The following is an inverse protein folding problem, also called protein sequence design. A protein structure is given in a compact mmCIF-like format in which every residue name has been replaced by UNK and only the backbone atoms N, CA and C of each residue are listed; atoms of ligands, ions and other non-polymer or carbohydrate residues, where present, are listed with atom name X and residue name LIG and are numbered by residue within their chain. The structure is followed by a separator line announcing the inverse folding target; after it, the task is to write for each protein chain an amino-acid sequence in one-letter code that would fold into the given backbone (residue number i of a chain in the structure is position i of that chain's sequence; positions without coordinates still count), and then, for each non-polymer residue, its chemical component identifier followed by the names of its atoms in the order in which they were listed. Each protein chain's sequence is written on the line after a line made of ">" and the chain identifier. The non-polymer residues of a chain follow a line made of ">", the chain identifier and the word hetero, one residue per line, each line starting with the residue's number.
data_IF_655300011492
#
_entry.id   IF_655300011492
#
_cell.length_a   1.000
_cell.length_b   1.000
_cell.length_c   1.000
_cell.angle_alpha   90.00
_cell.angle_beta   90.00
_cell.angle_gamma   90.00
#
_symmetry.space_group_name_H-M   'P 1'
#
loop_
_entity.id
_entity.type
_entity.pdbx_description
1 polymer ?
#
# COMPACT_ATOMS: atom_id res chain seq x y z
N UNK A 1 10.60 -14.41 -19.28
CA UNK A 1 10.52 -13.38 -20.04
C UNK A 1 9.87 -13.77 -21.30
N UNK A 2 9.20 -14.46 -22.06
CA UNK A 2 7.84 -14.60 -22.79
C UNK A 2 6.76 -14.36 -21.96
N UNK A 3 6.61 -14.56 -20.72
CA UNK A 3 5.43 -14.15 -19.94
C UNK A 3 5.18 -12.39 -19.76
N UNK A 4 6.07 -12.05 -19.43
CA UNK A 4 6.61 -10.55 -19.15
C UNK A 4 5.90 -9.79 -20.25
N UNK A 5 6.32 -9.96 -21.62
CA UNK A 5 6.42 -9.06 -22.85
C UNK A 5 4.35 -9.76 -23.04
N UNK A 6 3.80 -10.33 -22.58
CA UNK A 6 2.65 -11.01 -23.17
C UNK A 6 1.14 -10.12 -21.62
N UNK A 7 1.81 -9.48 -20.97
CA UNK A 7 1.28 -8.98 -19.57
C UNK A 7 0.44 -7.56 -19.89
N UNK A 8 -0.54 -7.23 -19.36
CA UNK A 8 -1.40 -6.25 -20.18
C UNK A 8 -0.94 -5.12 -19.03
N UNK A 9 -0.31 -5.40 -18.14
CA UNK A 9 0.24 -4.38 -17.04
C UNK A 9 1.86 -4.92 -16.66
N UNK A 10 2.80 -4.02 -16.70
CA UNK A 10 3.82 -3.76 -16.71
C UNK A 10 4.17 -3.57 -14.60
N UNK A 11 3.23 -2.69 -14.47
CA UNK A 11 3.58 -2.03 -13.07
C UNK A 11 2.35 -2.19 -12.39
N UNK A 12 2.16 -2.85 -11.27
CA UNK A 12 0.88 -3.45 -9.86
C UNK A 12 0.89 -2.56 -8.79
N UNK A 13 0.53 -1.89 -8.42
CA UNK A 13 0.69 -0.80 -7.05
C UNK A 13 -0.40 -1.78 -6.43
N UNK A 14 -0.50 -1.43 -5.40
CA UNK A 14 -1.29 -2.11 -4.39
C UNK A 14 -1.16 -1.01 -3.08
N UNK A 15 -2.38 -0.40 -2.77
CA UNK A 15 -2.88 0.43 -1.61
C UNK A 15 -3.79 -0.14 -0.92
N UNK A 16 -4.23 0.31 0.31
CA UNK A 16 -5.16 0.21 1.38
C UNK A 16 -4.43 0.36 2.60
N UNK A 17 -5.49 0.36 3.71
CA UNK A 17 -4.85 0.67 5.34
C UNK A 17 -3.59 0.12 5.09
N UNK A 18 -3.33 0.31 6.87
CA UNK A 18 -2.09 -0.23 7.28
C UNK A 18 -2.95 -1.33 8.11
N UNK A 19 -1.56 -2.73 7.75
CA UNK A 19 -2.58 -4.07 8.26
C UNK A 19 -3.41 -4.77 7.19
N UNK A 20 -3.53 -4.09 5.82
CA UNK A 20 -4.26 -4.98 4.95
C UNK A 20 -3.83 -6.29 4.50
N UNK A 21 -2.37 -5.86 4.33
CA UNK A 21 -1.16 -7.03 4.23
C UNK A 21 -0.93 -6.94 2.52
N UNK A 22 -0.38 -5.34 2.24
CA UNK A 22 0.07 -4.87 1.18
C UNK A 22 1.16 -5.39 0.78
N UNK A 23 2.43 -5.68 1.39
CA UNK A 23 3.69 -5.71 1.61
C UNK A 23 3.80 -7.54 1.65
N UNK A 24 2.67 -8.48 2.43
CA UNK A 24 2.73 -9.50 2.23
C UNK A 24 2.02 -10.28 0.75
N UNK A 25 1.46 -9.75 0.19
CA UNK A 25 0.37 -9.84 -0.94
C UNK A 25 1.51 -9.94 -2.02
N UNK A 26 2.34 -8.27 -2.28
CA UNK A 26 2.87 -7.47 -3.01
C UNK A 26 4.43 -8.77 -3.13
N UNK A 27 4.91 -8.74 -2.23
CA UNK A 27 5.73 -10.08 -2.03
C UNK A 27 5.70 -10.98 -3.08
N UNK A 28 4.43 -11.68 -2.84
CA UNK A 28 3.86 -13.16 -2.90
C UNK A 28 3.94 -12.87 -4.98
N UNK A 29 2.54 -11.85 -4.82
CA UNK A 29 2.92 -11.67 -5.87
C UNK A 29 4.41 -11.33 -6.99
N UNK A 30 4.51 -10.67 -6.82
CA UNK A 30 6.11 -10.78 -7.20
C UNK A 30 6.60 -11.42 -7.70
N UNK A 31 7.10 -12.68 -6.51
CA UNK A 31 7.50 -13.73 -6.85
C UNK A 31 7.12 -14.97 -8.13
N UNK A 32 6.07 -14.65 -7.83
CA UNK A 32 4.67 -15.53 -8.57
C UNK A 32 5.21 -14.88 -9.96
N UNK A 33 5.24 -13.55 -10.40
CA UNK A 33 5.56 -12.74 -11.85
C UNK A 33 6.97 -12.96 -12.20
N UNK A 34 7.77 -13.69 -11.11
CA UNK A 34 9.18 -12.70 -11.31
C UNK A 34 9.57 -11.58 -11.65
N UNK A 35 9.53 -10.83 -10.66
CA UNK A 35 9.12 -9.03 -11.33
C UNK A 35 9.78 -8.83 -9.67
N UNK A 36 10.43 -7.54 -9.79
CA UNK A 36 11.25 -6.85 -8.50
C UNK A 36 9.79 -6.60 -7.80
N UNK A 37 9.59 -6.61 -6.66
CA UNK A 37 8.77 -5.57 -5.58
C UNK A 37 9.43 -4.72 -4.88
N UNK A 38 8.32 -3.75 -4.76
CA UNK A 38 9.07 -2.65 -3.91
C UNK A 38 7.71 -2.11 -2.63
N UNK A 39 8.45 -1.81 -1.54
CA UNK A 39 7.46 -1.00 -0.68
C UNK A 39 7.90 0.62 -0.48
N UNK A 40 7.00 1.31 -1.16
CA UNK A 40 7.47 2.89 -0.71
C UNK A 40 7.97 3.34 1.36
N UNK A 41 7.04 2.62 1.73
CA UNK A 41 7.66 3.06 3.10
C UNK A 41 8.82 2.49 3.35
N UNK A 42 9.58 1.38 2.74
CA UNK A 42 11.00 0.84 3.07
C UNK A 42 11.74 1.28 2.13
N UNK A 43 11.38 2.35 0.93
CA UNK A 43 12.30 3.37 0.04
C UNK A 43 12.61 4.17 1.04
N UNK A 44 11.49 4.97 1.55
CA UNK A 44 11.44 6.18 2.10
C UNK A 44 12.88 5.85 3.44
N UNK A 45 12.51 4.59 4.25
CA UNK A 45 13.54 4.78 5.55
C UNK A 45 14.93 4.27 4.77
N UNK A 46 15.00 4.08 3.50
CA UNK A 46 16.39 4.02 2.77
C UNK A 46 17.39 4.96 2.38
N UNK A 47 15.86 6.33 2.19
CA UNK A 47 16.42 7.20 1.56
C UNK A 47 16.69 8.36 2.80
N UNK A 48 15.75 8.08 4.02
CA UNK A 48 16.31 9.31 5.26
C UNK A 48 17.53 8.05 6.31
N UNK A 49 17.58 7.08 6.09
CA UNK A 49 18.74 6.58 6.84
C UNK A 49 18.06 5.81 8.05
N UNK A 50 17.01 5.56 8.50
CA UNK A 50 16.17 5.51 9.83
C UNK A 50 14.48 5.03 9.71
N UNK A 51 13.89 5.23 10.60
CA UNK A 51 13.11 5.12 10.92
C UNK A 51 11.96 6.66 10.40
N UNK A 52 10.89 6.27 9.68
CA UNK A 52 10.43 7.06 9.00
C UNK A 52 9.21 8.03 10.28
N UNK A 53 8.71 6.76 11.53
CA UNK A 53 8.35 7.76 12.76
C UNK A 53 9.02 8.86 12.88
N UNK A 54 10.66 9.23 13.28
CA UNK A 54 11.63 9.97 14.15
C UNK A 54 11.83 10.74 12.95
N UNK A 55 11.69 10.63 11.59
CA UNK A 55 11.70 11.74 10.56
C UNK A 55 10.37 12.63 10.60
N UNK A 56 9.26 12.15 10.64
CA UNK A 56 7.98 12.62 10.60
C UNK A 56 7.73 14.07 11.82
N UNK A 57 8.34 13.13 12.95
CA UNK A 57 8.58 13.74 14.64
C UNK A 57 9.33 15.33 14.48
N UNK A 58 10.86 14.76 13.39
CA UNK A 58 12.04 15.81 13.16
C UNK A 58 11.56 16.90 12.31
N UNK A 59 11.05 16.16 11.30
CA UNK A 59 11.09 17.36 10.25
C UNK A 59 9.32 18.01 9.66
N UNK A 60 8.30 17.19 10.00
CA UNK A 60 7.33 17.15 10.11
C UNK A 60 6.47 16.95 9.48
N UNK A 61 5.13 16.37 9.13
CA UNK A 61 4.16 16.09 7.80
C UNK A 61 4.65 17.07 6.38
N UNK A 62 4.42 17.82 6.29
CA UNK A 62 5.17 18.85 4.74
C UNK A 62 6.06 17.88 4.60
N UNK A 63 7.27 17.76 5.18
CA UNK A 63 7.97 18.01 4.56
C UNK A 63 8.30 15.81 4.04
N UNK A 64 8.23 15.41 5.06
CA UNK A 64 7.78 13.66 4.74
C UNK A 64 6.53 13.22 3.20
N UNK A 65 5.66 14.53 3.09
CA UNK A 65 4.94 13.83 2.20
C UNK A 65 5.93 14.64 0.33
N UNK A 66 6.59 15.74 0.80
CA UNK A 66 7.11 16.21 -0.35
C UNK A 66 8.08 14.81 -0.80
N UNK A 67 9.00 14.17 0.67
CA UNK A 67 10.39 13.25 0.03
C UNK A 67 9.36 11.85 -0.57
N UNK A 68 8.14 11.65 0.50
CA UNK A 68 6.69 10.76 0.07
C UNK A 68 6.91 10.52 -1.80
N UNK A 69 6.52 11.65 -2.04
CA UNK A 69 5.82 12.40 -3.56
C UNK A 69 7.45 11.78 -4.23
N UNK A 70 8.62 12.57 -4.19
CA UNK A 70 9.50 12.52 -5.04
C UNK A 70 9.75 11.13 -5.40
N UNK A 71 9.88 10.22 -3.89
CA UNK A 71 10.40 8.79 -3.69
C UNK A 71 9.09 7.61 -5.06
N UNK A 72 7.75 8.00 -4.60
CA UNK A 72 6.90 7.36 -5.52
C UNK A 72 6.92 8.18 -6.97
N UNK A 73 6.64 8.65 -7.81
CA UNK A 73 7.39 9.61 -9.07
C UNK A 73 8.81 8.72 -9.65
N UNK A 74 10.08 9.04 -8.81
CA UNK A 74 11.38 8.33 -9.18
C UNK A 74 11.00 6.90 -9.26
N UNK A 75 9.98 6.26 -8.38
CA UNK A 75 9.58 4.61 -7.83
C UNK A 75 9.04 4.48 -9.72
N UNK A 76 7.84 5.28 -9.89
CA UNK A 76 6.95 4.93 -11.19
C UNK A 76 7.77 5.55 -12.56
N UNK A 77 8.69 6.00 -12.40
CA UNK A 77 9.73 6.53 -13.33
C UNK A 77 10.25 5.42 -14.34
N UNK A 78 10.42 4.31 -13.39
CA UNK A 78 11.65 3.56 -13.44
C UNK A 78 10.98 2.71 -14.90
N UNK A 79 11.87 2.22 -15.96
CA UNK A 79 11.26 1.65 -16.91
C UNK A 79 10.44 -0.09 -16.83
N UNK A 80 11.54 -0.81 -15.75
CA UNK A 80 11.17 -2.20 -15.36
C UNK A 80 9.70 -2.65 -15.22
N UNK A 81 8.78 -3.57 -14.95
CA UNK A 81 7.95 -4.12 -14.46
C UNK A 81 8.30 -4.43 -13.09
N UNK A 82 6.87 -3.97 -12.49
CA UNK A 82 7.35 -3.97 -10.82
C UNK A 82 5.88 -4.09 -9.67
N UNK A 83 6.05 -4.81 -8.68
CA UNK A 83 5.15 -4.39 -7.71
C UNK A 83 5.58 -3.52 -6.72
N UNK A 84 4.15 -2.59 -6.89
CA UNK A 84 5.15 -1.21 -5.46
C UNK A 84 3.92 -1.28 -4.59
N UNK A 85 4.07 -1.47 -3.17
CA UNK A 85 3.55 -1.20 -2.08
C UNK A 85 3.39 0.31 -2.01
N UNK A 86 2.23 0.59 -2.01
CA UNK A 86 2.03 2.40 -0.48
C UNK A 86 1.98 2.01 -0.10
N UNK A 87 2.55 3.35 0.87
CA UNK A 87 1.81 3.71 2.77
C UNK A 87 0.68 3.87 2.46
N UNK A 88 -0.19 3.40 3.80
CA UNK A 88 -1.48 3.70 3.96
C UNK A 88 -1.91 5.49 3.60
N UNK A 89 -1.59 5.89 3.96
CA UNK A 89 -1.41 7.41 3.40
C UNK A 89 -1.07 8.46 2.32
N UNK A 90 -0.39 7.38 1.31
CA UNK A 90 -0.13 7.94 0.22
C UNK A 90 -0.77 8.35 -0.93
N UNK A 91 -2.15 7.59 -1.16
CA UNK A 91 -3.37 7.80 -2.20
C UNK A 91 -3.82 9.07 -1.30
N UNK A 92 -3.81 9.81 -0.51
CA UNK A 92 -4.79 10.75 0.31
C UNK A 92 -4.31 12.22 -0.58
N UNK A 93 -3.15 11.60 -0.87
CA UNK A 93 -1.84 13.37 -0.99
C UNK A 93 -1.64 13.52 -2.63
N UNK A 94 -1.19 14.88 -2.81
CA UNK A 94 -1.03 15.55 -3.93
C UNK A 94 -1.83 14.74 -4.83
N UNK A 95 -1.31 14.88 -6.22
CA UNK A 95 -2.68 14.11 -6.87
C UNK A 95 -1.73 12.18 -7.52
N UNK A 96 -1.86 12.00 -6.31
CA UNK A 96 -0.95 10.53 -7.08
C UNK A 96 -2.06 8.99 -7.11
N UNK A 97 -3.14 9.31 -6.82
CA UNK A 97 -4.00 8.48 -7.73
C UNK A 97 -4.34 9.19 -8.98
N UNK A 98 -4.92 10.19 -9.80
CA UNK A 98 -4.85 10.36 -10.67
C UNK A 98 -3.57 10.16 -11.83
N UNK A 99 -2.26 9.95 -11.07
CA UNK A 99 -0.70 9.59 -11.46
C UNK A 99 -0.95 8.50 -11.83
N UNK A 100 -1.51 7.63 -10.93
CA UNK A 100 -1.84 6.31 -11.15
C UNK A 100 -2.64 5.78 -12.32
N UNK A 101 -3.67 6.07 -12.18
CA UNK A 101 -5.06 6.26 -13.68
C UNK A 101 -4.40 6.50 -15.01
N UNK A 102 -3.62 7.39 -14.88
CA UNK A 102 -3.15 8.40 -16.61
C UNK A 102 -1.71 7.42 -17.08
N UNK A 103 -1.10 6.27 -15.71
CA UNK A 103 0.20 6.06 -16.17
C UNK A 103 -0.23 4.51 -17.00
N UNK A 104 -0.06 4.41 -18.36
CA UNK A 104 0.10 3.70 -19.14
C UNK A 104 0.36 2.43 -18.55
N UNK A 105 -0.47 1.04 -18.89
CA UNK A 105 0.09 -0.16 -18.39
C UNK A 105 0.35 -0.59 -16.73
N UNK A 106 0.17 0.59 -16.07
CA UNK A 106 -0.37 0.30 -14.58
C UNK A 106 -1.88 -0.06 -14.25
N UNK A 107 -1.80 -1.41 -13.05
CA UNK A 107 -2.99 -1.38 -12.71
C UNK A 107 -2.46 -1.12 -10.96
N UNK A 108 -3.75 -0.34 -10.90
CA UNK A 108 -3.90 0.05 -9.33
C UNK A 108 -4.70 -0.80 -8.78
N UNK A 109 -4.56 -1.46 -7.45
CA UNK A 109 -5.50 -2.49 -6.73
C UNK A 109 -5.94 -2.11 -5.46
N UNK A 110 -6.49 -2.05 -4.70
CA UNK A 110 -7.44 -1.52 -3.45
C UNK A 110 -7.34 -2.74 -2.77
N UNK A 111 -6.58 -3.13 -1.92
CA UNK A 111 -6.88 -4.32 -1.15
C UNK A 111 -7.83 -4.01 0.22
N UNK A 112 -9.05 -4.45 0.04
CA UNK A 112 -10.37 -4.14 0.91
C UNK A 112 -9.86 -4.82 2.39
N UNK A 113 -10.10 -4.52 3.68
CA UNK A 113 -10.40 -5.49 4.40
C UNK A 113 -11.46 -4.69 5.49
N UNK A 114 -12.49 -5.52 5.89
CA UNK A 114 -13.40 -4.86 6.98
C UNK A 114 -12.93 -4.08 8.13
N UNK A 115 -13.18 -3.38 8.55
CA UNK A 115 -13.02 -2.40 9.42
C UNK A 115 -12.89 -2.79 10.99
N UNK A 116 -13.60 -4.06 11.34
CA UNK A 116 -13.38 -4.95 12.49
C UNK A 116 -12.14 -6.07 12.44
N UNK A 117 -11.70 -6.48 11.04
CA UNK A 117 -10.61 -7.33 11.08
C UNK A 117 -9.06 -6.85 10.93
N UNK A 118 -9.47 -5.49 9.82
CA UNK A 118 -8.20 -4.29 10.24
C UNK A 118 -8.67 -4.03 12.38
N UNK A 119 -8.81 -3.73 12.88
CA UNK A 119 -9.10 -3.31 14.13
C UNK A 119 -7.75 -4.66 14.55
N UNK A 120 -8.67 -5.61 15.13
CA UNK A 120 -8.26 -6.48 15.58
C UNK A 120 -6.81 -6.98 14.56
N UNK A 121 -6.47 -6.91 13.81
CA UNK A 121 -5.16 -7.48 13.30
C UNK A 121 -4.02 -6.44 14.16
N UNK A 122 -4.55 -5.36 13.95
CA UNK A 122 -3.94 -3.45 14.39
C UNK A 122 -3.60 -3.92 15.84
N UNK A 123 -4.79 -4.34 16.29
CA UNK A 123 -4.63 -4.42 18.34
C UNK A 123 -3.89 -5.84 18.57
N UNK A 124 -3.34 -6.73 17.66
CA UNK A 124 -1.94 -7.45 18.18
C UNK A 124 -1.29 -6.88 17.98
N UNK A 125 -1.11 -6.12 16.62
CA UNK A 125 0.39 -5.72 16.19
C UNK A 125 0.86 -4.20 16.59
N UNK A 126 -0.07 -3.52 17.43
CA UNK A 126 0.12 -2.39 17.94
C UNK A 126 1.59 -1.90 18.44
N UNK A 127 2.00 -2.73 19.56
CA UNK A 127 3.33 -2.40 19.78
C UNK A 127 4.47 -2.49 18.97
N UNK A 128 4.12 -2.87 17.65
CA UNK A 128 5.53 -2.09 16.54
C UNK A 128 5.03 -1.36 15.51
N UNK A 129 4.21 -0.71 16.30
CA UNK A 129 3.06 0.02 15.11
C UNK A 129 2.76 2.15 16.25
N UNK A 130 3.93 2.58 15.50
CA UNK A 130 4.26 3.81 16.51
C UNK A 130 2.82 5.10 16.57
N UNK A 131 2.22 4.94 15.57
CA UNK A 131 0.62 5.74 16.01
C UNK A 131 -0.22 5.10 16.60
N UNK A 132 -0.52 3.87 16.64
CA UNK A 132 -1.36 3.15 17.64
C UNK A 132 -0.39 2.36 18.90
N UNK A 133 0.47 2.34 19.31
CA UNK A 133 1.18 2.03 20.42
C UNK A 133 1.01 2.14 21.55
N UNK A 134 0.37 3.76 21.91
CA UNK A 134 -0.09 3.94 23.22
C UNK A 134 -1.94 4.44 23.26
N UNK A 135 -2.62 2.81 22.43
CA UNK A 135 -3.77 2.76 22.30
C UNK A 135 -3.83 1.38 22.98
N UNK A 136 -4.24 1.69 24.14
CA UNK A 136 -4.86 0.62 25.31
C UNK A 136 -5.75 -0.52 24.89
N UNK A 137 -7.35 0.16 24.26
CA UNK A 137 -8.36 -0.11 24.61
C UNK A 137 -8.79 -0.33 23.06
N UNK A 138 -9.47 -1.79 22.84
CA UNK A 138 -9.60 -1.91 20.91
C UNK A 138 -10.94 -0.72 20.85
N UNK A 139 -11.89 -0.71 21.48
CA UNK A 139 -12.97 0.11 21.13
C UNK A 139 -12.34 1.40 20.59
N UNK A 140 -11.23 2.07 21.50
CA UNK A 140 -10.55 3.40 21.23
C UNK A 140 -9.80 3.11 19.36
N UNK A 141 -9.10 1.75 19.50
CA UNK A 141 -8.40 1.74 18.33
C UNK A 141 -9.27 1.40 17.01
N UNK A 142 -10.47 0.86 17.20
CA UNK A 142 -11.98 0.50 16.23
C UNK A 142 -12.18 2.38 15.67
N UNK A 143 -12.41 2.91 16.62
CA UNK A 143 -12.90 4.63 16.44
C UNK A 143 -11.70 5.03 15.50
N UNK A 144 -10.15 5.23 16.15
CA UNK A 144 -9.10 5.96 15.02
C UNK A 144 -9.20 5.42 14.07
N UNK A 145 -9.39 3.73 13.78
CA UNK A 145 -8.95 2.97 12.94
C UNK A 145 -10.74 3.30 11.65
N UNK A 146 -11.55 3.51 12.24
CA UNK A 146 -12.93 3.81 11.67
C UNK A 146 -13.00 5.33 10.91
N UNK A 147 -12.35 6.00 11.62
CA UNK A 147 -12.28 7.34 11.67
C UNK A 147 -11.41 7.87 10.12
N UNK A 148 -10.07 7.26 10.27
CA UNK A 148 -9.10 7.05 8.93
C UNK A 148 -9.85 6.55 7.73
N UNK A 149 -10.55 5.28 8.30
CA UNK A 149 -10.89 4.74 7.01
C UNK A 149 -11.93 5.77 6.25
N UNK A 150 -12.53 6.51 6.79
CA UNK A 150 -14.27 7.36 6.58
C UNK A 150 -13.34 8.64 5.72
N UNK A 151 -12.07 8.74 6.08
CA UNK A 151 -11.41 9.77 4.93
C UNK A 151 -10.60 9.60 4.18
N UNK A 152 -10.13 8.26 4.11
CA UNK A 152 -9.17 7.43 3.01
C UNK A 152 -9.74 7.03 2.23
N UNK A 153 -11.06 6.19 2.16
CA UNK A 153 -12.03 5.19 1.53
C UNK A 153 -12.09 5.87 -0.20
N UNK A 154 -12.50 7.38 -0.53
CA UNK A 154 -13.03 7.74 -1.25
C UNK A 154 -11.42 8.03 -1.80
N UNK A 155 -10.39 8.26 -1.76
CA UNK A 155 -9.15 8.38 -2.25
C UNK A 155 -9.04 6.33 -2.89
N UNK A 156 -8.77 5.34 -2.22
CA UNK A 156 -8.54 4.25 -1.97
C UNK A 156 -9.66 3.54 -3.50
N UNK A 157 -11.08 3.94 -3.32
CA UNK A 157 -12.06 3.28 -4.13
C UNK A 157 -11.56 4.07 -5.70
N UNK A 158 -10.87 5.18 -5.99
CA UNK A 158 -10.04 5.67 -7.31
C UNK A 158 -9.06 4.48 -7.99
N UNK A 159 -9.15 3.54 -7.15
CA UNK A 159 -8.06 2.34 -8.09
C UNK A 159 -9.02 1.41 -8.89
N UNK A 160 -7.70 0.91 -9.87
CA UNK A 160 -8.49 0.65 -11.08
C UNK A 160 -9.26 -0.78 -10.64
N UNK A 161 -8.60 -1.61 -9.73
CA UNK A 161 -9.17 -2.46 -8.92
C UNK A 161 -9.43 -2.69 -7.49
N UNK A 162 -10.97 -3.29 -6.80
CA UNK A 162 -11.23 -3.46 -5.84
C UNK A 162 -11.26 -4.64 -5.35
N UNK A 163 -10.21 -5.60 -4.27
CA UNK A 163 -10.51 -6.49 -4.10
C UNK A 163 -11.12 -6.89 -2.41
N UNK A 164 -12.14 -6.59 -2.18
CA UNK A 164 -12.53 -7.00 -0.98
C UNK A 164 -11.68 -8.40 -0.56
N UNK A 165 -10.99 -8.68 0.50
CA UNK A 165 -10.04 -9.67 1.14
C UNK A 165 -10.71 -10.59 2.22
N UNK A 166 -11.73 -10.57 2.62
CA UNK A 166 -12.48 -11.05 3.78
C UNK A 166 -11.44 -11.81 4.64
N UNK A 167 -11.55 -13.12 4.80
CA UNK A 167 -10.82 -14.14 5.20
C UNK A 167 -9.77 -14.72 4.42
N UNK A 168 -9.46 -14.07 3.26
CA UNK A 168 -8.62 -14.88 2.09
C UNK A 168 -7.27 -15.06 2.98
N UNK A 169 -6.47 -15.99 2.46
CA UNK A 169 -5.37 -15.99 2.90
C UNK A 169 -4.49 -15.10 1.68
N UNK A 170 -3.39 -14.99 2.13
CA UNK A 170 -2.42 -13.94 0.83
C UNK A 170 -1.89 -14.86 -0.59
N UNK A 171 -1.84 -16.35 -0.26
CA UNK A 171 -1.73 -16.75 -1.55
C UNK A 171 -3.20 -16.72 -2.26
N UNK A 172 -4.14 -17.24 -1.60
CA UNK A 172 -5.47 -16.90 -2.29
C UNK A 172 -5.83 -15.65 -3.23
N UNK A 173 -5.46 -14.61 -2.46
CA UNK A 173 -5.45 -12.79 -2.72
C UNK A 173 -4.41 -12.95 -4.16
N UNK A 174 -3.40 -13.46 -4.35
CA UNK A 174 -2.26 -13.43 -5.17
C UNK A 174 -3.11 -13.81 -6.33
N UNK A 175 -3.75 -15.34 -6.08
CA UNK A 175 -4.61 -16.26 -7.15
C UNK A 175 -5.75 -15.30 -8.13
N UNK A 176 -6.22 -14.12 -7.01
CA UNK A 176 -7.67 -13.41 -7.67
C UNK A 176 -6.51 -12.37 -8.29
N UNK A 177 -5.41 -11.69 -8.14
CA UNK A 177 -4.67 -10.59 -9.14
C UNK A 177 -4.14 -11.34 -10.25
N UNK A 178 -3.78 -12.34 -9.85
CA UNK A 178 -3.69 -13.19 -11.05
C UNK A 178 -4.74 -13.70 -12.30
N UNK A 179 -5.38 -13.77 -11.88
CA UNK A 179 -6.92 -13.99 -12.73
C UNK A 179 -7.04 -12.63 -13.16
N UNK A 180 -6.91 -11.78 -12.70
CA UNK A 180 -7.36 -10.31 -13.01
C UNK A 180 -5.82 -9.67 -14.42
N UNK A 181 -5.25 -10.02 -14.01
CA UNK A 181 -3.99 -10.12 -15.32
C UNK A 181 -3.72 -11.24 -16.48
N UNK A 182 -4.45 -12.05 -16.70
CA UNK A 182 -4.55 -13.27 -17.58
C UNK A 182 -5.31 -12.10 -19.09
#
# INVERSE_FOLDING_TARGET
>A
LARLAAMKYQKIVLLGYMGCGKSTVGKLLAQNLQIPFYDLDQLIEEEIGGPISTYFQKQGELKFRALEHQLFEKTLAQPQAMVLALGGGTPCYYDHMDTLSRTPGLLSIYLQLPLGTLTDRLFKERAHRPLIADIAQHSQLLEFVGKHLFERTPYYKKATLELALGEASPEAVVQKILAELA
#
